data_IF_441086643366
#
_entry.id   IF_441086643366
#
_cell.length_a   1.000
_cell.length_b   1.000
_cell.length_c   1.000
_cell.angle_alpha   90.00
_cell.angle_beta   90.00
_cell.angle_gamma   90.00
#
_symmetry.space_group_name_H-M   'P 1'
#
loop_
_entity.id
_entity.type
_entity.pdbx_description
1 polymer ?
#
# COMPACT_ATOMS: atom_id res chain seq x y z
N UNK A 1 23.22 -6.85 8.77
CA UNK A 1 21.40 -6.52 8.93
C UNK A 1 21.00 -6.78 7.86
N UNK A 2 19.84 -7.46 8.05
CA UNK A 2 19.15 -8.20 6.58
C UNK A 2 17.84 -6.45 6.22
N UNK A 3 18.61 -6.02 4.86
CA UNK A 3 17.78 -4.65 4.52
C UNK A 3 16.40 -4.83 4.04
N UNK A 4 15.63 -5.33 4.40
CA UNK A 4 14.34 -6.29 4.13
C UNK A 4 13.77 -5.25 2.75
N UNK A 5 14.07 -5.93 1.81
CA UNK A 5 13.74 -4.78 0.44
C UNK A 5 12.29 -5.28 -0.25
N UNK A 6 11.77 -4.75 -1.16
CA UNK A 6 10.63 -5.48 -2.13
C UNK A 6 11.75 -6.31 -2.96
N UNK A 7 11.75 -7.46 -3.42
CA UNK A 7 11.82 -8.32 -4.07
C UNK A 7 11.34 -9.45 -4.70
N UNK A 8 11.92 -9.83 -5.92
CA UNK A 8 10.89 -11.18 -6.73
C UNK A 8 12.18 -12.05 -6.17
N UNK A 9 11.41 -13.47 -5.84
CA UNK A 9 11.60 -14.77 -5.23
C UNK A 9 11.38 -15.77 -6.22
N UNK A 10 12.26 -16.59 -6.71
CA UNK A 10 12.44 -17.77 -7.51
C UNK A 10 12.34 -17.12 -9.16
N UNK A 11 12.60 -16.29 -9.05
CA UNK A 11 12.84 -15.52 -10.47
C UNK A 11 11.60 -16.03 -11.63
N UNK A 12 12.39 -16.80 -12.93
CA UNK A 12 11.54 -17.54 -13.56
C UNK A 12 10.63 -18.59 -13.31
N UNK A 13 10.95 -19.36 -12.34
CA UNK A 13 10.06 -20.83 -12.18
C UNK A 13 8.56 -20.08 -12.03
N UNK A 14 7.22 -21.10 -12.06
CA UNK A 14 6.34 -21.23 -12.23
C UNK A 14 6.05 -20.60 -10.56
N UNK A 15 6.84 -20.81 -9.39
CA UNK A 15 6.37 -19.95 -8.09
C UNK A 15 7.05 -19.05 -7.62
N UNK A 16 7.04 -18.27 -8.77
CA UNK A 16 7.86 -16.84 -8.55
C UNK A 16 6.70 -15.92 -7.95
N UNK A 17 7.43 -15.48 -7.20
CA UNK A 17 6.60 -14.29 -5.87
C UNK A 17 7.02 -12.98 -5.86
N UNK A 18 6.68 -12.07 -5.65
CA UNK A 18 6.80 -10.76 -5.17
C UNK A 18 7.31 -10.66 -3.45
N UNK A 19 8.27 -10.51 -2.79
CA UNK A 19 7.99 -10.33 -1.72
C UNK A 19 7.86 -8.89 -0.94
N UNK A 20 6.43 -8.68 -0.27
CA UNK A 20 7.14 -7.29 0.26
C UNK A 20 7.05 -7.35 1.83
N UNK A 21 7.76 -6.37 2.33
CA UNK A 21 8.52 -6.44 4.12
C UNK A 21 7.19 -6.25 4.55
N UNK A 22 6.18 -5.17 3.97
CA UNK A 22 5.34 -4.39 4.74
C UNK A 22 3.98 -4.60 3.77
N UNK A 23 2.76 -4.89 3.98
CA UNK A 23 2.04 -4.45 2.96
C UNK A 23 0.91 -3.73 3.72
N UNK A 24 0.40 -2.77 3.09
CA UNK A 24 -0.41 -2.05 3.79
C UNK A 24 -2.04 -2.31 2.56
N UNK A 25 -3.21 -2.36 3.63
CA UNK A 25 -4.47 -3.22 2.99
C UNK A 25 -5.23 -1.79 2.58
N UNK A 26 -5.78 -1.02 1.79
CA UNK A 26 -6.28 -0.04 1.75
C UNK A 26 -5.72 1.31 1.67
N UNK A 27 -6.14 2.26 0.39
CA UNK A 27 -5.68 3.46 0.59
C UNK A 27 -6.60 4.52 0.65
N UNK A 28 -7.14 4.29 1.72
CA UNK A 28 -7.89 5.10 2.54
C UNK A 28 -7.33 6.10 3.46
N UNK A 29 -7.44 7.54 3.81
CA UNK A 29 -6.76 8.05 4.92
C UNK A 29 -5.85 7.32 5.83
N UNK A 30 -6.39 5.74 6.36
CA UNK A 30 -5.40 5.53 7.18
C UNK A 30 -4.26 5.02 6.63
N UNK A 31 -4.50 4.18 5.34
CA UNK A 31 -3.23 3.42 4.74
C UNK A 31 -2.51 4.51 3.90
N UNK A 32 -2.95 5.36 3.89
CA UNK A 32 -1.98 7.00 3.06
C UNK A 32 -0.80 7.43 4.69
N UNK A 33 -1.87 7.22 5.83
CA UNK A 33 -1.82 7.98 6.85
C UNK A 33 0.37 6.78 7.15
N UNK A 34 -0.18 5.99 7.14
CA UNK A 34 0.44 4.74 7.81
C UNK A 34 1.38 4.58 6.93
N UNK A 35 1.93 4.72 5.51
CA UNK A 35 2.50 5.13 4.58
C UNK A 35 3.42 6.04 4.40
N UNK A 36 2.82 7.28 5.04
CA UNK A 36 3.52 8.53 5.71
C UNK A 36 4.37 8.45 7.02
N UNK A 37 4.21 7.56 7.29
CA UNK A 37 4.48 7.44 9.06
C UNK A 37 6.01 6.35 8.81
N UNK A 38 5.51 5.69 8.06
CA UNK A 38 6.57 4.47 7.62
C UNK A 38 7.75 5.55 7.25
N UNK A 39 7.61 6.18 5.73
CA UNK A 39 8.76 6.38 4.97
C UNK A 39 9.39 7.75 5.80
N UNK A 40 8.07 8.97 6.97
CA UNK A 40 9.10 9.45 7.20
C UNK A 40 9.58 9.33 8.95
N UNK A 41 8.81 9.20 9.62
CA UNK A 41 9.19 8.71 10.92
C UNK A 41 10.66 7.24 11.17
N UNK A 42 10.34 6.33 10.31
CA UNK A 42 11.07 5.08 10.01
C UNK A 42 11.92 5.34 8.91
N UNK A 43 11.96 6.32 8.11
CA UNK A 43 13.07 5.95 7.27
C UNK A 43 12.67 4.95 6.18
N UNK A 44 11.43 4.05 6.43
CA UNK A 44 11.11 2.89 5.73
C UNK A 44 10.26 3.32 4.61
N UNK A 45 10.53 2.79 3.57
CA UNK A 45 9.76 2.88 2.09
C UNK A 45 9.84 1.62 1.37
N UNK A 46 10.50 0.29 1.20
CA UNK A 46 10.02 -0.75 0.58
C UNK A 46 8.63 -1.29 1.59
N UNK A 47 7.55 -0.78 1.25
CA UNK A 47 6.02 -1.19 1.78
C UNK A 47 5.12 -0.94 0.06
N UNK A 48 3.92 -1.64 0.31
CA UNK A 48 3.16 -1.75 -0.87
C UNK A 48 1.87 -1.48 -0.49
N UNK A 49 1.03 -0.52 -1.04
CA UNK A 49 -0.24 -0.21 -0.90
C UNK A 49 -1.09 -1.19 -1.70
N UNK A 50 -2.23 -2.33 -1.19
CA UNK A 50 -3.51 -2.24 -2.15
C UNK A 50 -4.68 -2.43 -2.16
N UNK A 51 -5.59 -1.70 -2.58
CA UNK A 51 -6.54 -1.47 -2.79
C UNK A 51 -7.70 -2.32 -3.42
N UNK A 52 -8.78 -2.70 -3.36
CA UNK A 52 -10.10 -3.18 -4.47
C UNK A 52 -10.68 -1.92 -5.24
N UNK A 53 -10.06 -0.87 -5.07
CA UNK A 53 -10.50 -0.09 -6.14
C UNK A 53 -9.58 0.56 -6.85
N UNK A 54 -10.08 1.32 -7.96
CA UNK A 54 -9.32 1.32 -9.40
C UNK A 54 -8.71 2.48 -8.52
N UNK A 55 -8.67 3.32 -7.77
CA UNK A 55 -7.91 4.77 -7.14
C UNK A 55 -8.18 4.91 -5.53
N UNK A 56 -7.20 5.64 -5.59
CA UNK A 56 -7.10 6.27 -3.37
C UNK A 56 -8.08 6.81 -3.20
N UNK A 57 -8.48 6.92 -1.83
CA UNK A 57 -9.30 7.93 -1.06
C UNK A 57 -10.22 7.09 -0.41
N UNK A 58 -10.39 5.84 -0.55
CA UNK A 58 -11.17 4.94 0.53
C UNK A 58 -12.57 5.24 0.27
N UNK A 59 -12.91 5.33 1.44
CA UNK A 59 -14.11 6.22 1.45
C UNK A 59 -14.77 7.00 0.74
N UNK A 60 -14.21 8.24 0.35
CA UNK A 60 -13.96 9.23 -0.64
C UNK A 60 -14.40 8.70 -2.14
N UNK A 61 -13.23 7.97 -2.37
CA UNK A 61 -13.17 7.26 -4.18
C UNK A 61 -14.74 6.19 -4.31
N UNK A 62 -15.60 6.06 -3.40
CA UNK A 62 -16.47 5.16 -2.92
C UNK A 62 -17.88 5.92 -3.17
N UNK A 63 -17.80 6.94 -2.46
CA UNK A 63 -19.03 8.07 -2.24
C UNK A 63 -18.99 8.93 -3.19
N UNK A 64 -19.40 8.56 -4.30
CA UNK A 64 -19.78 9.88 -5.26
C UNK A 64 -21.14 10.61 -5.39
N UNK A 65 -21.96 10.06 -4.15
CA UNK A 65 -24.17 10.38 -4.57
C UNK A 65 -23.69 12.39 -4.01
N UNK A 66 -24.66 12.73 -4.86
CA UNK A 66 -25.12 13.85 -4.33
C UNK A 66 -25.42 14.40 -2.77
N UNK A 67 -24.86 15.40 -2.00
CA UNK A 67 -24.60 16.18 -0.86
C UNK A 67 -23.48 14.69 0.01
N UNK A 68 -22.63 14.09 -0.31
CA UNK A 68 -21.52 13.39 0.06
C UNK A 68 -20.48 14.29 1.11
N UNK A 69 -20.47 15.52 0.55
CA UNK A 69 -19.95 16.74 0.92
C UNK A 69 -20.92 17.87 1.14
N UNK A 70 -21.19 18.28 2.22
CA UNK A 70 -21.46 19.99 2.35
C UNK A 70 -20.85 20.72 2.39
#
# INVERSE_FOLDING_TARGET
>A
MITEAIRRVNGYDHDAYTYYPVVIVGAGASGIAMACQLKQQLGFDQFRIFDRQAGIGGTWWINRYPGVAW
#
